data_IF_078708959633
#
_entry.id   IF_078708959633
#
_cell.length_a   1.000
_cell.length_b   1.000
_cell.length_c   1.000
_cell.angle_alpha   90.00
_cell.angle_beta   90.00
_cell.angle_gamma   90.00
#
_symmetry.space_group_name_H-M   'P 1'
#
loop_
_entity.id
_entity.type
_entity.pdbx_description
1 polymer ?
#
# COMPACT_ATOMS: atom_id res chain seq x y z
N UNK A 1 2.93 -21.16 -4.52
CA UNK A 1 3.00 -19.72 -5.06
C UNK A 1 3.18 -18.72 -3.59
N UNK A 2 4.54 -18.26 -3.55
CA UNK A 2 4.75 -17.38 -2.38
C UNK A 2 3.58 -16.35 -1.57
N UNK A 3 3.31 -15.81 -2.46
CA UNK A 3 2.10 -14.67 -2.49
C UNK A 3 0.99 -15.11 -2.02
N UNK A 4 0.19 -16.13 -2.14
CA UNK A 4 -0.35 -17.03 -1.27
C UNK A 4 -0.33 -16.68 0.59
N UNK A 5 0.75 -17.37 0.81
CA UNK A 5 1.18 -17.56 2.09
C UNK A 5 1.31 -15.59 2.89
N UNK A 6 1.76 -14.98 1.73
CA UNK A 6 1.81 -13.44 2.36
C UNK A 6 0.49 -13.06 2.75
N UNK A 7 -0.39 -13.16 2.16
CA UNK A 7 -2.02 -12.55 1.88
C UNK A 7 -2.68 -13.36 3.41
N UNK A 8 -1.86 -14.84 3.43
CA UNK A 8 -3.05 -15.20 4.68
C UNK A 8 -2.23 -14.85 6.00
N UNK A 9 -1.54 -14.53 5.97
CA UNK A 9 -0.34 -13.96 7.26
C UNK A 9 -0.84 -12.37 7.43
N UNK A 10 -1.49 -11.53 6.38
CA UNK A 10 -1.45 -10.67 6.40
C UNK A 10 -3.04 -10.32 6.98
N UNK A 11 -4.06 -11.24 6.35
CA UNK A 11 -5.37 -11.35 6.98
C UNK A 11 -5.35 -11.72 8.58
N UNK A 12 -4.69 -13.05 9.38
CA UNK A 12 -4.60 -13.52 10.02
C UNK A 12 -3.83 -12.01 11.11
N UNK A 13 -3.11 -11.43 10.82
CA UNK A 13 -2.63 -10.61 11.97
C UNK A 13 -3.93 -9.07 11.56
N UNK A 14 -4.41 -8.58 10.82
CA UNK A 14 -5.51 -7.96 10.50
C UNK A 14 -6.96 -8.33 11.34
N UNK A 15 -6.99 -9.48 11.50
CA UNK A 15 -8.05 -10.12 12.41
C UNK A 15 -7.61 -9.94 13.77
N UNK A 16 -6.30 -10.45 14.46
CA UNK A 16 -6.16 -9.89 15.42
C UNK A 16 -5.93 -9.28 16.19
N UNK A 17 -5.42 -7.99 15.50
CA UNK A 17 -5.01 -6.52 15.74
C UNK A 17 -6.57 -5.85 16.06
N UNK A 18 -7.25 -6.13 14.80
CA UNK A 18 -9.17 -5.95 15.30
C UNK A 18 -9.33 -6.43 16.35
N UNK A 19 -9.41 -7.55 16.40
CA UNK A 19 -10.17 -8.63 18.19
C UNK A 19 -9.49 -7.86 19.40
N UNK A 20 -8.19 -6.89 19.06
CA UNK A 20 -6.92 -6.63 20.23
C UNK A 20 -7.67 -4.94 20.29
N UNK A 21 -7.96 -4.17 18.80
CA UNK A 21 -8.30 -2.98 18.90
C UNK A 21 -9.88 -2.90 19.48
N UNK A 22 -10.99 -4.10 19.20
CA UNK A 22 -11.98 -3.90 20.44
C UNK A 22 -12.39 -4.26 22.09
N UNK A 23 -10.72 -4.36 22.57
CA UNK A 23 -10.73 -4.53 23.85
C UNK A 23 -9.77 -3.50 24.32
N UNK A 24 -9.20 -2.77 23.54
CA UNK A 24 -8.15 -1.62 24.34
C UNK A 24 -8.06 -0.46 23.17
N UNK A 25 -7.94 0.49 24.06
CA UNK A 25 -8.07 1.66 24.03
C UNK A 25 -6.60 2.59 23.36
N UNK A 26 -5.64 1.54 23.07
CA UNK A 26 -4.46 1.82 22.02
C UNK A 26 -4.51 1.91 20.77
N UNK A 27 -5.25 2.87 19.91
CA UNK A 27 -4.92 3.38 18.66
C UNK A 27 -3.95 2.62 17.71
N UNK A 28 -3.10 2.58 17.98
CA UNK A 28 -1.80 1.88 17.48
C UNK A 28 -2.42 0.88 16.88
N UNK A 29 -3.12 -0.06 17.67
CA UNK A 29 -3.87 -1.23 17.10
C UNK A 29 -4.85 -0.83 15.92
N UNK A 30 -5.44 -0.09 15.68
CA UNK A 30 -6.44 0.18 14.61
C UNK A 30 -5.14 1.01 13.53
N UNK A 31 -3.82 1.23 13.73
CA UNK A 31 -2.71 1.76 12.72
C UNK A 31 -2.70 0.36 12.27
N UNK A 32 -2.33 -0.21 12.76
CA UNK A 32 -1.57 -2.20 12.93
C UNK A 32 -3.43 -2.50 11.71
N UNK A 33 -4.17 -2.37 12.34
CA UNK A 33 -5.40 -3.04 11.16
C UNK A 33 -5.30 -2.47 10.15
N UNK A 34 -5.49 -1.23 9.89
CA UNK A 34 -5.38 -0.55 8.71
C UNK A 34 -4.07 -0.66 7.51
N UNK A 35 -2.98 -1.25 8.47
CA UNK A 35 -2.01 -1.41 7.83
C UNK A 35 -1.96 -3.25 6.90
N UNK A 36 -2.65 -3.89 7.50
CA UNK A 36 -2.69 -5.12 7.28
C UNK A 36 -3.93 -5.37 6.50
N UNK A 37 -4.77 -4.71 6.84
CA UNK A 37 -5.94 -4.09 5.64
C UNK A 37 -5.15 -3.52 4.28
N UNK A 38 -4.70 -3.04 4.01
CA UNK A 38 -3.46 -2.27 3.36
C UNK A 38 -2.73 -3.19 2.25
N UNK A 39 -2.26 -4.23 3.01
CA UNK A 39 -1.15 -5.35 2.64
C UNK A 39 -2.22 -6.06 2.14
N UNK A 40 -3.15 -7.00 2.79
CA UNK A 40 -4.64 -7.64 1.84
C UNK A 40 -4.97 -7.16 0.71
N UNK A 41 -5.03 -5.97 0.62
CA UNK A 41 -5.40 -5.17 -0.75
C UNK A 41 -4.43 -5.29 -1.74
N UNK A 42 -3.21 -4.62 -1.54
CA UNK A 42 -1.92 -4.73 -2.67
C UNK A 42 -1.95 -6.60 -2.62
N UNK A 43 -2.15 -7.40 -2.17
CA UNK A 43 -1.81 -8.64 -2.58
C UNK A 43 -2.98 -8.95 -3.19
N UNK A 44 -4.08 -8.91 -3.58
CA UNK A 44 -5.37 -9.17 -3.92
C UNK A 44 -5.27 -9.11 -5.51
N UNK A 45 -5.39 -10.47 -6.35
CA UNK A 45 -5.67 -10.39 -7.77
C UNK A 45 -6.49 -9.63 -8.47
N UNK A 46 -7.28 -9.44 -7.61
CA UNK A 46 -8.84 -9.03 -7.83
C UNK A 46 -8.37 -6.95 -7.95
N UNK A 47 -7.56 -6.85 -7.37
CA UNK A 47 -7.28 -5.12 -6.82
C UNK A 47 -6.96 -4.38 -7.60
N UNK A 48 -7.43 -3.57 -8.12
CA UNK A 48 -7.34 -2.07 -9.48
C UNK A 48 -6.31 -1.55 -8.95
N UNK A 49 -6.14 -0.31 -9.52
CA UNK A 49 -5.15 0.54 -8.75
C UNK A 49 -5.90 1.70 -7.94
N UNK A 50 -7.59 1.88 -8.59
CA UNK A 50 -7.80 2.85 -7.62
C UNK A 50 -8.39 2.63 -6.27
N UNK A 51 -8.46 1.11 -5.98
CA UNK A 51 -8.64 0.77 -4.78
C UNK A 51 -7.21 0.51 -3.64
N UNK A 52 -6.11 0.22 -4.54
CA UNK A 52 -4.87 0.05 -3.95
C UNK A 52 -4.20 1.82 -3.44
N UNK A 53 -4.23 2.87 -4.07
CA UNK A 53 -4.57 4.03 -4.12
C UNK A 53 -5.43 4.49 -2.66
N UNK A 54 -6.56 4.29 -2.61
CA UNK A 54 -7.98 4.09 -1.75
C UNK A 54 -7.00 3.92 -0.36
N UNK A 55 -6.93 2.54 -0.59
CA UNK A 55 -5.78 1.70 0.68
C UNK A 55 -5.26 2.94 1.61
N UNK A 56 -4.31 2.77 0.56
CA UNK A 56 -2.93 3.81 0.84
C UNK A 56 -3.58 5.29 1.64
N UNK A 57 -4.22 6.00 1.12
CA UNK A 57 -4.83 7.27 1.43
C UNK A 57 -5.51 6.88 3.04
N UNK A 58 -6.44 5.89 3.19
CA UNK A 58 -6.74 5.63 4.38
C UNK A 58 -6.15 4.83 5.14
N UNK A 59 -5.11 4.42 4.74
CA UNK A 59 -3.38 4.15 6.00
C UNK A 59 -3.05 5.34 6.40
N UNK A 60 -2.77 6.75 5.23
CA UNK A 60 -1.94 8.11 5.44
C UNK A 60 -2.58 8.54 6.27
N UNK A 61 -4.06 8.68 6.48
CA UNK A 61 -5.26 9.54 7.19
C UNK A 61 -5.18 8.65 8.97
N UNK A 62 -4.94 7.21 8.73
CA UNK A 62 -4.87 6.75 9.75
C UNK A 62 -3.95 7.19 10.80
N UNK A 63 -2.71 6.92 10.08
CA UNK A 63 -1.56 7.51 10.66
C UNK A 63 -1.55 8.48 11.20
N UNK A 64 -2.43 9.88 10.73
CA UNK A 64 -2.03 11.06 10.96
C UNK A 64 -3.14 11.46 12.20
N UNK A 65 -4.30 10.75 12.25
CA UNK A 65 -4.82 10.70 13.54
C UNK A 65 -4.54 9.73 14.19
N UNK A 66 -3.67 8.63 14.31
CA UNK A 66 -3.31 8.28 15.55
C UNK A 66 -1.81 9.15 16.17
N UNK A 67 -1.34 9.65 15.49
CA UNK A 67 -0.02 10.59 15.72
C UNK A 67 -0.33 11.90 16.24
N UNK A 68 -1.97 12.38 15.71
CA UNK A 68 -2.73 13.84 17.04
C UNK A 68 -2.92 13.29 18.06
N UNK A 69 -3.47 11.73 18.23
CA UNK A 69 -4.33 11.15 19.84
C UNK A 69 -3.41 11.16 20.51
N UNK A 70 -2.09 9.78 19.88
CA UNK A 70 -1.41 9.30 20.82
C UNK A 70 0.06 9.96 20.76
N UNK A 71 1.04 9.76 22.13
CA UNK A 71 2.27 10.33 22.53
C UNK A 71 2.82 9.23 21.94
N UNK A 72 4.40 9.20 20.68
CA UNK A 72 4.57 8.32 20.19
C UNK A 72 6.03 8.18 20.86
N UNK A 73 6.14 8.67 21.67
CA UNK A 73 7.45 8.91 22.85
C UNK A 73 7.01 8.06 24.43
N UNK A 74 5.97 7.90 24.52
CA UNK A 74 5.26 7.12 25.35
C UNK A 74 6.11 6.45 26.41
N UNK A 75 6.47 5.62 25.74
CA UNK A 75 7.37 4.34 25.54
C UNK A 75 8.56 3.82 24.49
N UNK A 76 9.23 3.16 24.77
CA UNK A 76 10.65 2.66 24.07
C UNK A 76 9.98 1.79 22.72
N UNK A 77 9.02 1.40 23.06
CA UNK A 77 8.46 0.42 22.12
C UNK A 77 7.31 0.42 21.51
N UNK A 78 6.83 1.59 21.99
CA UNK A 78 5.73 2.50 21.18
C UNK A 78 6.52 3.21 19.83
N UNK A 79 7.68 3.91 20.37
CA UNK A 79 8.27 4.53 19.90
C UNK A 79 8.83 4.15 18.34
N UNK A 80 9.45 2.32 18.84
CA UNK A 80 9.41 1.32 17.81
C UNK A 80 8.81 1.37 17.01
N UNK A 81 7.33 1.11 17.60
CA UNK A 81 6.03 0.31 16.39
C UNK A 81 5.94 1.38 15.83
N UNK A 82 5.70 2.43 16.38
CA UNK A 82 5.51 4.12 15.66
C UNK A 82 6.72 4.50 14.23
N UNK A 83 8.08 3.80 14.60
CA UNK A 83 9.17 4.29 13.54
C UNK A 83 8.75 2.85 12.44
N UNK A 84 8.23 1.89 12.91
CA UNK A 84 8.08 0.73 12.01
C UNK A 84 7.31 0.98 11.43
N UNK A 85 5.91 1.57 11.63
CA UNK A 85 4.57 1.89 10.83
C UNK A 85 4.72 2.99 9.55
N UNK A 86 6.27 3.83 9.99
CA UNK A 86 5.92 4.84 9.28
C UNK A 86 7.06 4.30 8.08
N UNK A 87 7.99 3.71 8.40
CA UNK A 87 8.73 2.53 7.34
C UNK A 87 8.12 1.37 6.37
N UNK A 88 6.74 1.17 7.02
CA UNK A 88 5.77 0.38 6.11
C UNK A 88 5.31 1.27 5.25
N UNK A 89 4.65 2.17 5.72
CA UNK A 89 3.91 2.98 4.70
C UNK A 89 4.78 3.91 4.02
N UNK A 90 5.71 4.02 4.16
CA UNK A 90 6.65 4.98 2.94
C UNK A 90 7.48 3.73 2.01
N UNK A 91 7.61 2.69 2.40
CA UNK A 91 7.75 1.33 1.64
C UNK A 91 7.15 0.95 0.75
N UNK A 92 5.43 1.27 1.36
CA UNK A 92 4.16 0.85 0.41
C UNK A 92 4.24 1.78 -0.77
N UNK A 93 4.14 3.09 -0.01
CA UNK A 93 3.83 3.93 -1.39
C UNK A 93 4.72 4.12 -2.54
N UNK A 94 6.25 4.29 -2.14
CA UNK A 94 7.35 4.20 -3.13
C UNK A 94 6.99 2.87 -4.13
N UNK A 95 6.86 1.36 -3.88
CA UNK A 95 6.84 0.65 -4.39
C UNK A 95 5.83 0.60 -5.46
N UNK A 96 4.52 1.19 -5.06
CA UNK A 96 3.70 1.44 -5.85
C UNK A 96 3.89 3.02 -7.08
N UNK A 97 4.48 3.86 -6.52
CA UNK A 97 4.78 4.96 -7.22
C UNK A 97 5.94 4.55 -8.58
N UNK A 98 6.57 3.49 -7.94
CA UNK A 98 7.64 2.75 -9.19
C UNK A 98 6.78 2.15 -9.72
N UNK A 99 5.80 0.98 -9.52
CA UNK A 99 5.25 -0.03 -10.04
C UNK A 99 4.51 0.97 -11.34
N UNK A 100 4.22 2.22 -10.96
CA UNK A 100 3.38 2.98 -11.81
C UNK A 100 4.09 3.64 -12.92
N UNK A 101 5.57 4.12 -12.44
CA UNK A 101 6.16 4.66 -13.52
C UNK A 101 6.66 3.19 -14.70
N UNK A 102 6.86 2.53 -13.88
CA UNK A 102 7.49 1.63 -14.94
C UNK A 102 6.28 1.04 -16.12
N UNK A 103 4.86 0.77 -15.41
CA UNK A 103 3.68 0.82 -16.44
C UNK A 103 3.83 1.99 -17.08
N UNK A 104 3.60 3.21 -17.07
CA UNK A 104 3.47 4.65 -17.82
C UNK A 104 5.11 3.97 -19.16
N UNK A 105 6.02 3.87 -18.52
CA UNK A 105 7.56 3.36 -19.86
C UNK A 105 7.01 2.85 -20.36
N UNK A 106 6.87 1.30 -20.19
CA UNK A 106 6.60 0.20 -20.75
C UNK A 106 4.53 0.68 -21.98
N UNK A 107 4.65 1.44 -21.72
CA UNK A 107 3.16 1.89 -22.56
C UNK A 107 3.98 3.19 -23.91
N UNK A 108 5.00 3.84 -23.39
CA UNK A 108 5.59 5.15 -24.25
C UNK A 108 6.61 3.90 -25.58
N UNK A 109 6.56 2.84 -24.75
CA UNK A 109 7.60 2.27 -25.95
C UNK A 109 6.80 1.89 -26.93
N UNK A 110 5.53 1.23 -26.91
CA UNK A 110 4.72 0.62 -27.74
C UNK A 110 3.98 1.60 -28.78
N UNK A 111 3.77 2.77 -28.12
CA UNK A 111 3.34 3.93 -29.38
C UNK A 111 4.15 4.40 -29.96
N UNK A 112 5.77 4.55 -30.40
CA UNK A 112 5.89 5.09 -31.07
C UNK A 112 6.62 3.88 -32.54
N UNK A 113 6.01 3.07 -32.77
CA UNK A 113 5.81 1.80 -33.51
C UNK A 113 5.54 1.34 -34.52
N UNK A 114 4.48 2.57 -34.96
CA UNK A 114 3.33 2.49 -36.12
C UNK A 114 3.18 4.11 -36.58
N UNK A 115 4.40 4.28 -37.59
CA UNK A 115 4.20 5.34 -38.29
C UNK A 115 5.53 5.76 -38.94
N UNK A 116 5.35 4.50 -40.35
CA UNK A 116 6.55 4.94 -41.46
C UNK A 116 6.08 3.57 -42.45
N UNK A 117 4.77 3.39 -43.05
CA UNK A 117 4.86 3.02 -44.34
C UNK A 117 4.86 4.76 -45.46
N UNK A 118 5.92 4.60 -45.87
CA UNK A 118 6.30 5.99 -46.77
C UNK A 118 5.02 5.56 -48.39
N UNK A 119 4.61 7.13 -48.52
CA UNK A 119 3.34 6.84 -49.52
C UNK A 119 3.63 6.15 -50.73
N UNK A 120 3.35 5.46 -51.24
CA UNK A 120 3.27 4.85 -52.16
C UNK A 120 3.07 5.30 -53.55
N UNK A 121 4.01 6.17 -54.50
CA UNK A 121 4.23 7.33 -55.67
C UNK A 121 3.08 6.28 -56.71
N UNK A 122 1.69 6.92 -57.13
CA UNK A 122 1.15 5.98 -58.10
C UNK A 122 1.05 6.98 -58.43
N UNK A 123 1.56 6.36 -60.02
CA UNK A 123 1.75 7.34 -61.26
C UNK A 123 2.40 8.38 -61.67
#
# INVERSE_FOLDING_TARGET
SMHKGSLAIAKQWQKMSFELSGKSNDGILSLFTKVFETMAILHSEDSDRKNIHCALRALDSQQAITMDFEDPNSDSIRTLVFGLMQCLHGTLTELIEKIHSLQREATVDQSTQTDEFPPMDYV
#
